data_IF_311455623154
#
_entry.id   IF_311455623154
#
_cell.length_a   1.000
_cell.length_b   1.000
_cell.length_c   1.000
_cell.angle_alpha   90.00
_cell.angle_beta   90.00
_cell.angle_gamma   90.00
#
_symmetry.space_group_name_H-M   'P 1'
#
loop_
_entity.id
_entity.type
_entity.pdbx_description
1 polymer ?
#
# COMPACT_ATOMS: atom_id res chain seq x y z
N UNK A 1 -29.91 -10.91 3.52
CA UNK A 1 -28.33 -10.97 3.50
C UNK A 1 -27.87 -10.33 1.97
N UNK A 2 -27.80 -8.99 1.58
CA UNK A 2 -27.84 -8.39 0.37
C UNK A 2 -26.12 -8.76 -0.02
N UNK A 3 -25.31 -9.01 -0.69
CA UNK A 3 -23.95 -9.28 -1.02
C UNK A 3 -24.12 -7.76 -1.92
N UNK A 4 -23.18 -6.72 -1.24
CA UNK A 4 -23.23 -5.56 -2.33
C UNK A 4 -21.66 -6.12 -3.41
N UNK A 5 -22.64 -5.99 -4.53
CA UNK A 5 -22.00 -6.33 -5.96
C UNK A 5 -20.42 -5.73 -5.92
N UNK A 6 -19.62 -6.74 -6.17
CA UNK A 6 -17.97 -5.99 -6.21
C UNK A 6 -17.94 -4.93 -7.78
N UNK A 7 -18.94 -5.40 -8.39
CA UNK A 7 -19.26 -4.41 -9.46
C UNK A 7 -20.68 -3.95 -9.65
N UNK A 8 -20.42 -2.39 -10.35
CA UNK A 8 -21.68 -1.77 -10.41
C UNK A 8 -21.69 -1.21 -11.43
N UNK A 9 -22.47 -1.37 -12.65
CA UNK A 9 -22.39 -1.33 -13.92
C UNK A 9 -22.64 -0.13 -13.50
N UNK A 10 -21.58 1.10 -13.78
CA UNK A 10 -21.41 2.17 -14.20
C UNK A 10 -20.09 2.85 -14.26
N UNK A 11 -19.51 4.03 -14.41
CA UNK A 11 -18.61 4.70 -14.26
C UNK A 11 -18.04 4.14 -12.73
N UNK A 12 -17.17 3.20 -12.77
CA UNK A 12 -16.35 3.35 -11.47
C UNK A 12 -15.13 3.97 -11.17
N UNK A 13 -15.61 5.29 -10.26
CA UNK A 13 -14.95 6.14 -9.80
C UNK A 13 -13.77 5.78 -8.69
N UNK A 14 -12.89 5.06 -9.19
CA UNK A 14 -12.05 4.57 -8.19
C UNK A 14 -11.09 5.43 -7.23
N UNK A 15 -11.36 6.75 -7.54
CA UNK A 15 -10.65 7.65 -6.25
C UNK A 15 -11.69 8.09 -5.65
N UNK A 16 -12.87 7.42 -5.48
CA UNK A 16 -13.98 7.85 -4.36
C UNK A 16 -14.21 6.08 -4.08
N UNK A 17 -13.62 5.01 -4.32
CA UNK A 17 -13.86 3.55 -3.66
C UNK A 17 -13.21 4.00 -2.23
N UNK A 18 -14.25 2.41 -1.59
CA UNK A 18 -13.47 2.16 0.20
C UNK A 18 -11.72 2.77 0.38
N UNK A 19 -11.08 2.57 -0.34
CA UNK A 19 -9.58 2.78 -0.28
C UNK A 19 -9.33 3.96 -0.18
N UNK A 20 -9.59 4.27 -1.38
CA UNK A 20 -9.40 5.89 -1.44
C UNK A 20 -9.58 6.66 0.08
N UNK A 21 -10.79 6.92 0.43
CA UNK A 21 -11.36 7.29 1.35
C UNK A 21 -11.09 7.21 2.83
N UNK A 22 -10.13 6.26 2.47
CA UNK A 22 -9.71 5.53 4.08
C UNK A 22 -8.26 5.81 4.32
N UNK A 23 -7.74 5.83 2.32
CA UNK A 23 -6.02 6.33 2.50
C UNK A 23 -6.09 8.02 2.64
N UNK A 24 -7.37 8.57 2.20
CA UNK A 24 -7.47 9.86 2.80
C UNK A 24 -7.17 10.30 3.97
N UNK A 25 -8.31 9.23 4.96
CA UNK A 25 -8.07 9.77 6.53
C UNK A 25 -7.35 9.08 7.24
N UNK A 26 -6.66 8.33 6.98
CA UNK A 26 -5.13 8.21 7.23
C UNK A 26 -4.33 9.30 7.08
N UNK A 27 -4.15 9.53 5.67
CA UNK A 27 -3.30 10.91 5.71
C UNK A 27 -3.58 11.62 6.69
N UNK A 28 -4.64 12.40 6.54
CA UNK A 28 -5.00 13.20 7.98
C UNK A 28 -4.99 13.10 9.05
N UNK A 29 -5.21 11.84 9.60
CA UNK A 29 -4.57 11.11 11.05
C UNK A 29 -3.41 11.62 11.19
N UNK A 30 -1.98 11.31 9.81
CA UNK A 30 -1.23 10.70 10.27
C UNK A 30 -0.56 12.31 10.09
N UNK A 31 -0.85 12.95 9.58
CA UNK A 31 -0.42 14.64 9.19
C UNK A 31 0.53 14.86 7.63
N UNK A 32 0.31 13.69 6.76
CA UNK A 32 0.91 13.19 5.40
C UNK A 32 0.15 13.03 4.24
N UNK A 33 1.06 13.56 2.99
CA UNK A 33 0.50 13.02 2.33
C UNK A 33 1.07 11.70 1.35
N UNK A 34 0.53 11.54 0.32
CA UNK A 34 1.06 10.25 -0.78
C UNK A 34 2.48 10.51 -1.19
N UNK A 35 2.97 12.05 -0.88
CA UNK A 35 4.22 12.45 -1.36
C UNK A 35 5.09 11.93 -0.22
N UNK A 36 4.75 12.25 0.98
CA UNK A 36 5.75 11.70 2.01
C UNK A 36 6.00 10.17 1.79
N UNK A 37 5.26 9.35 1.39
CA UNK A 37 5.43 7.76 1.38
C UNK A 37 6.56 7.16 0.51
N UNK A 38 7.93 6.71 1.36
CA UNK A 38 8.68 5.91 0.17
C UNK A 38 8.95 4.74 0.08
N UNK A 39 8.03 3.81 0.46
CA UNK A 39 7.49 2.55 0.45
C UNK A 39 6.60 2.27 0.55
N UNK A 40 5.73 1.17 -0.23
CA UNK A 40 4.28 0.57 -0.05
C UNK A 40 4.13 -1.15 -0.41
N UNK A 41 3.77 -1.75 0.70
CA UNK A 41 2.80 -2.74 0.42
C UNK A 41 1.54 -2.50 -0.38
N UNK A 42 0.86 -3.41 -1.64
CA UNK A 42 -0.25 -3.79 -1.47
C UNK A 42 -1.03 -4.76 -1.85
N UNK A 43 -2.26 -5.21 -1.61
CA UNK A 43 -3.03 -6.12 -1.53
C UNK A 43 -3.12 -6.68 -3.33
N UNK A 44 -1.77 -7.05 -3.62
CA UNK A 44 -1.78 -7.14 -5.14
C UNK A 44 -2.49 -9.05 -5.68
N UNK A 45 -3.73 -9.16 -5.68
CA UNK A 45 -3.90 -10.78 -5.57
C UNK A 45 -4.44 -10.85 -7.28
N UNK A 46 -4.22 -9.63 -8.29
CA UNK A 46 -4.18 -9.38 -9.42
C UNK A 46 -3.56 -8.63 -9.98
N UNK A 47 -2.65 -8.80 -10.95
CA UNK A 47 -1.79 -8.09 -11.85
C UNK A 47 -2.42 -6.71 -11.88
N UNK A 48 -4.42 -6.01 -12.31
CA UNK A 48 -4.40 -5.24 -12.09
C UNK A 48 -4.43 -4.29 -10.80
N UNK A 49 -4.30 -5.21 -9.48
CA UNK A 49 -4.34 -4.69 -8.29
C UNK A 49 -3.49 -3.45 -8.08
N UNK A 50 -2.34 -4.13 -8.46
CA UNK A 50 -0.92 -2.85 -8.52
C UNK A 50 -1.64 -1.32 -9.13
N UNK A 51 -1.63 -1.47 -10.00
CA UNK A 51 -1.92 -0.68 -11.16
C UNK A 51 -3.32 0.76 -10.49
N UNK A 52 -4.68 -0.03 -9.97
CA UNK A 52 -5.41 0.10 -9.49
C UNK A 52 -5.15 0.88 -8.13
N UNK A 53 -4.24 0.43 -7.15
CA UNK A 53 -3.94 1.40 -5.67
C UNK A 53 -3.18 1.77 -6.07
N UNK A 54 -2.18 2.44 -6.85
CA UNK A 54 -1.68 3.56 -6.61
C UNK A 54 -2.25 4.86 -7.43
N UNK A 55 -3.60 4.03 -8.13
CA UNK A 55 -4.63 6.09 -8.29
C UNK A 55 -4.90 5.90 -6.97
N UNK A 56 -5.71 4.72 -6.27
CA UNK A 56 -6.15 4.90 -5.02
C UNK A 56 -5.57 5.41 -4.25
N UNK A 57 -4.28 5.15 -3.67
CA UNK A 57 -3.45 5.95 -2.56
C UNK A 57 -3.14 7.16 -2.82
N UNK A 58 -3.50 7.30 -4.17
CA UNK A 58 -3.28 8.81 -4.32
C UNK A 58 -1.42 9.55 -5.00
N UNK A 59 -0.80 7.98 -5.70
CA UNK A 59 -0.19 8.20 -6.19
C UNK A 59 0.01 8.59 -7.31
N UNK A 60 -0.69 8.69 -8.05
CA UNK A 60 -1.16 9.14 -9.38
C UNK A 60 -3.04 9.32 -9.57
N UNK A 61 -2.96 10.27 -11.15
CA UNK A 61 -4.81 10.37 -10.66
C UNK A 61 -5.08 9.10 -11.53
N UNK A 62 -6.72 9.45 -11.64
CA UNK A 62 -6.96 8.27 -12.39
C UNK A 62 -6.75 8.19 -14.08
N UNK A 63 -5.92 7.11 -14.39
CA UNK A 63 -6.25 6.46 -15.79
C UNK A 63 -4.58 7.04 -15.86
N UNK A 64 -3.55 7.38 -14.57
CA UNK A 64 -1.90 7.49 -15.31
C UNK A 64 -1.38 6.14 -14.19
N UNK A 65 -2.01 5.51 -13.93
CA UNK A 65 -1.75 4.24 -12.26
C UNK A 65 -0.78 3.06 -13.87
N UNK A 66 -1.19 3.00 -14.75
CA UNK A 66 -0.58 1.81 -15.61
C UNK A 66 0.52 2.20 -16.33
N UNK A 67 1.02 3.71 -16.69
CA UNK A 67 1.87 4.47 -17.18
C UNK A 67 2.83 4.18 -16.24
N UNK A 68 2.53 4.86 -15.06
CA UNK A 68 3.42 5.22 -14.40
C UNK A 68 3.91 3.30 -13.56
N UNK A 69 3.43 2.21 -13.57
CA UNK A 69 3.73 1.15 -12.88
C UNK A 69 4.51 1.04 -14.58
N UNK A 70 4.66 0.96 -15.26
CA UNK A 70 5.01 0.64 -16.87
C UNK A 70 6.19 0.88 -16.89
N UNK A 71 6.60 2.26 -16.48
CA UNK A 71 7.73 3.38 -16.45
C UNK A 71 8.63 2.54 -14.88
N UNK A 72 8.51 1.81 -14.68
CA UNK A 72 9.03 1.16 -13.67
C UNK A 72 9.37 2.19 -12.23
N UNK A 73 8.31 2.76 -11.78
CA UNK A 73 8.39 3.72 -11.22
C UNK A 73 8.04 2.91 -9.46
N UNK A 74 6.99 2.16 -10.12
CA UNK A 74 7.28 1.28 -8.36
C UNK A 74 7.87 0.05 -8.41
N UNK A 75 9.18 -0.21 -9.13
CA UNK A 75 10.35 -1.20 -8.99
C UNK A 75 11.39 -0.71 -7.36
N UNK A 76 11.96 -1.13 -6.77
CA UNK A 76 12.41 -1.07 -5.91
C UNK A 76 13.54 0.23 -5.94
N UNK A 77 14.03 0.82 -7.06
CA UNK A 77 14.59 1.53 -7.48
C UNK A 77 14.15 2.94 -8.02
N UNK A 78 12.56 2.84 -8.36
CA UNK A 78 11.72 3.34 -8.45
C UNK A 78 11.42 4.93 -7.57
N UNK A 79 10.73 5.54 -7.91
CA UNK A 79 9.77 6.67 -7.16
C UNK A 79 9.24 6.08 -6.22
N UNK A 80 8.28 5.21 -6.26
CA UNK A 80 7.57 4.62 -5.06
C UNK A 80 7.62 3.40 -5.08
N UNK A 81 8.34 2.55 -4.70
CA UNK A 81 8.79 1.24 -4.58
C UNK A 81 7.66 0.67 -3.76
N UNK A 82 6.59 -0.20 -4.63
CA UNK A 82 5.80 -1.04 -4.12
C UNK A 82 6.00 -2.40 -3.60
N UNK A 83 5.50 -3.25 -2.91
CA UNK A 83 5.32 -4.73 -2.92
C UNK A 83 6.69 -5.40 -3.35
N UNK A 84 8.01 -4.80 -2.81
CA UNK A 84 9.41 -4.80 -3.09
C UNK A 84 9.89 -6.93 -2.48
N UNK A 85 9.28 -7.10 -1.93
CA UNK A 85 9.45 -8.47 -1.93
C UNK A 85 8.85 -9.30 -2.58
N UNK A 86 8.04 -9.37 -3.53
CA UNK A 86 7.73 -10.04 -4.48
C UNK A 86 6.41 -10.31 -4.61
N UNK A 87 5.77 -9.78 -3.99
CA UNK A 87 3.79 -8.98 -4.35
C UNK A 87 3.13 -10.68 -3.95
N UNK A 88 2.05 -10.50 -3.78
CA UNK A 88 1.11 -11.94 -3.50
C UNK A 88 1.35 -12.92 -4.63
N UNK A 89 1.10 -12.34 -6.39
CA UNK A 89 1.55 -13.02 -7.24
C UNK A 89 2.75 -13.71 -7.33
N UNK A 90 3.92 -13.78 -6.46
CA UNK A 90 5.44 -13.90 -6.94
C UNK A 90 5.26 -15.25 -5.18
N UNK A 91 4.72 -14.71 -4.21
CA UNK A 91 5.23 -14.65 -3.03
C UNK A 91 4.08 -15.84 -2.32
N UNK A 92 3.04 -15.70 -2.75
CA UNK A 92 1.68 -16.54 -2.72
C UNK A 92 1.26 -15.47 -1.77
N UNK A 93 -0.62 -16.40 -1.07
CA UNK A 93 -1.51 -15.33 -0.70
C UNK A 93 -2.01 -16.50 0.55
N UNK A 94 -1.36 -16.92 1.63
CA UNK A 94 -1.99 -17.67 2.88
C UNK A 94 -2.98 -16.42 3.41
N UNK A 95 -4.05 -16.51 3.33
CA UNK A 95 -4.98 -15.40 3.61
C UNK A 95 -4.76 -15.00 4.94
N UNK A 96 -4.09 -15.77 5.98
CA UNK A 96 -4.15 -15.36 7.07
C UNK A 96 -3.04 -14.81 7.82
N UNK A 97 -2.28 -14.66 6.59
CA UNK A 97 -0.86 -14.79 6.89
C UNK A 97 -0.24 -13.42 6.48
N UNK A 98 -0.70 -13.30 4.84
CA UNK A 98 -0.53 -12.15 4.06
C UNK A 98 -0.36 -10.80 4.82
N UNK A 99 -1.29 -9.78 5.79
CA UNK A 99 -1.31 -8.80 6.44
C UNK A 99 0.30 -9.46 6.87
N UNK A 100 0.61 -9.87 8.20
CA UNK A 100 1.59 -10.31 8.89
C UNK A 100 2.48 -10.07 7.56
N UNK A 101 2.76 -10.72 6.85
CA UNK A 101 4.22 -10.79 5.73
C UNK A 101 4.42 -9.19 5.45
N UNK A 102 3.01 -8.44 4.74
CA UNK A 102 3.35 -7.09 4.72
C UNK A 102 3.77 -6.31 5.71
N UNK A 103 3.23 -6.11 6.73
CA UNK A 103 4.06 -5.65 7.78
C UNK A 103 5.43 -5.91 8.61
N UNK A 104 5.84 -7.31 7.96
CA UNK A 104 7.19 -7.79 8.28
C UNK A 104 7.73 -6.94 7.54
N UNK A 105 7.57 -6.88 6.19
CA UNK A 105 8.11 -6.36 5.18
C UNK A 105 8.45 -4.69 5.04
N UNK A 106 7.58 -3.96 5.63
CA UNK A 106 7.53 -2.20 5.70
C UNK A 106 8.73 -2.05 7.06
N UNK A 107 8.43 -3.18 8.17
CA UNK A 107 9.40 -3.15 9.59
C UNK A 107 10.98 -3.33 8.33
N UNK A 108 11.32 -4.42 7.95
CA UNK A 108 12.44 -4.83 7.43
C UNK A 108 12.92 -3.40 6.36
N UNK A 109 12.19 -2.54 5.49
CA UNK A 109 12.24 -1.26 5.02
C UNK A 109 12.60 -0.38 5.71
N UNK A 110 11.99 -0.16 6.24
CA UNK A 110 12.22 1.26 7.34
C UNK A 110 13.31 0.76 8.63
N UNK A 111 14.23 -0.50 9.18
CA UNK A 111 15.28 -0.39 9.63
C UNK A 111 16.51 -0.65 8.97
N UNK A 112 16.70 -0.89 7.58
CA UNK A 112 17.06 -0.75 6.70
C UNK A 112 17.85 -2.42 6.57
N UNK A 113 17.05 -3.54 6.97
CA UNK A 113 17.06 -4.74 6.94
C UNK A 113 16.70 -5.60 5.80
N UNK A 114 16.28 -5.16 4.66
CA UNK A 114 15.79 -5.66 3.38
C UNK A 114 16.59 -6.30 2.69
N UNK A 115 18.00 -5.99 2.67
CA UNK A 115 18.80 -6.56 2.08
C UNK A 115 18.61 -6.24 0.29
N UNK A 116 19.34 -7.17 -0.90
CA UNK A 116 18.54 -6.30 -1.91
C UNK A 116 17.59 -6.09 -2.30
N UNK A 117 16.50 -6.11 -1.49
CA UNK A 117 15.24 -5.87 -1.89
C UNK A 117 14.95 -4.41 -1.08
N UNK A 118 16.03 -3.48 -1.24
CA UNK A 118 15.75 -2.62 -0.04
C UNK A 118 15.53 -0.94 -0.69
N UNK A 119 14.26 -0.47 -0.47
CA UNK A 119 14.31 0.56 -0.83
C UNK A 119 15.18 1.62 -0.62
N UNK A 120 15.71 2.77 -1.11
CA UNK A 120 16.45 4.07 -0.77
C UNK A 120 15.90 4.88 0.29
N UNK A 121 16.88 5.16 1.14
CA UNK A 121 16.11 6.07 2.29
C UNK A 121 14.58 5.85 2.88
N UNK A 122 14.19 4.62 2.58
CA UNK A 122 12.62 4.75 3.45
C UNK A 122 12.59 4.72 4.68
N UNK A 123 11.96 5.45 5.24
CA UNK A 123 11.70 6.38 6.37
C UNK A 123 10.16 6.10 6.75
N UNK A 124 9.18 6.12 5.90
CA UNK A 124 7.47 6.33 5.58
C UNK A 124 6.84 5.37 4.93
N UNK A 125 6.41 4.22 5.49
CA UNK A 125 5.89 3.57 4.92
C UNK A 125 4.47 3.22 4.65
N UNK A 126 3.65 2.38 4.06
CA UNK A 126 2.15 2.04 3.91
C UNK A 126 1.91 0.91 3.49
N UNK A 127 1.21 -0.07 4.40
CA UNK A 127 0.65 -1.16 4.25
C UNK A 127 -1.08 -1.15 3.76
N UNK A 128 -1.72 -1.47 2.30
CA UNK A 128 -3.02 -1.64 2.03
C UNK A 128 -3.13 -3.13 1.78
N UNK A 129 -3.82 -3.32 2.71
CA UNK A 129 -4.58 -5.01 2.80
C UNK A 129 -5.98 -4.94 2.56
N UNK A 130 -6.49 -5.65 1.41
CA UNK A 130 -7.67 -5.89 1.18
C UNK A 130 -8.06 -7.14 1.83
N UNK A 131 -9.48 -6.91 1.40
CA UNK A 131 -10.15 -8.20 2.63
C UNK A 131 -11.45 -8.03 1.27
N UNK A 132 -11.71 -9.83 1.30
CA UNK A 132 -12.88 -10.08 0.66
C UNK A 132 -14.26 -10.54 1.25
N UNK A 133 -14.68 -9.73 1.28
CA UNK A 133 -16.04 -9.50 2.29
C UNK A 133 -16.00 -8.55 3.80
N UNK A 134 -17.79 -8.48 3.76
CA UNK A 134 -17.81 -7.87 5.31
C UNK A 134 -17.91 -8.78 6.37
N UNK A 135 -17.18 -8.68 7.19
CA UNK A 135 -17.24 -8.92 8.22
C UNK A 135 -17.65 -7.98 9.01
N UNK A 136 -18.91 -8.02 9.92
CA UNK A 136 -19.71 -6.61 11.10
C UNK A 136 -18.11 -6.54 12.07
N UNK A 137 -17.77 -5.59 11.90
CA UNK A 137 -16.62 -5.25 12.35
C UNK A 137 -15.14 -5.42 12.05
N UNK A 138 -15.28 -5.62 10.98
CA UNK A 138 -13.56 -5.60 10.39
C UNK A 138 -13.65 -4.78 8.51
N UNK A 139 -13.59 -3.59 8.70
CA UNK A 139 -13.16 -2.91 7.60
C UNK A 139 -12.57 -3.27 6.20
N UNK A 140 -13.25 -3.84 4.70
CA UNK A 140 -13.12 -4.69 3.80
C UNK A 140 -11.06 -3.93 3.69
N UNK A 141 -10.93 -3.24 3.97
CA UNK A 141 -9.18 -2.16 4.06
C UNK A 141 -9.00 -1.70 5.00
N UNK A 142 -6.99 -2.44 5.47
CA UNK A 142 -6.64 -2.10 6.33
C UNK A 142 -5.53 -1.24 5.90
N UNK A 143 -5.79 -0.19 6.18
CA UNK A 143 -4.35 0.69 6.27
C UNK A 143 -3.97 1.23 6.86
N UNK A 144 -2.27 1.45 7.31
CA UNK A 144 -1.59 1.44 8.28
C UNK A 144 -0.43 2.38 8.01
N UNK A 145 -0.17 3.27 8.42
CA UNK A 145 1.02 4.03 8.55
C UNK A 145 2.37 3.92 9.50
N UNK A 146 3.71 3.67 8.86
CA UNK A 146 4.44 3.52 9.76
C UNK A 146 5.64 4.07 9.38
N UNK A 147 6.34 4.26 10.62
CA UNK A 147 7.95 5.17 10.24
C UNK A 147 8.95 4.55 10.96
N UNK A 148 9.60 4.99 10.61
CA UNK A 148 11.35 4.39 11.01
C UNK A 148 11.65 5.03 12.25
N UNK A 149 11.45 4.39 13.40
CA UNK A 149 12.01 4.44 14.70
C UNK A 149 13.51 5.65 14.75
N UNK A 150 13.04 6.87 14.73
CA UNK A 150 14.54 7.70 14.86
C UNK A 150 15.57 6.96 15.43
N UNK A 151 16.68 7.11 15.24
CA UNK A 151 17.98 6.26 16.27
C UNK A 151 18.11 7.01 17.44
N UNK A 152 18.35 6.22 18.41
CA UNK A 152 18.07 6.85 19.84
C UNK A 152 18.95 7.91 20.16
N UNK A 153 19.84 8.18 19.31
CA UNK A 153 20.84 9.79 19.44
C UNK A 153 20.17 10.89 19.21
N UNK A 154 19.13 10.59 18.12
CA UNK A 154 18.21 11.98 17.86
C UNK A 154 17.24 12.13 18.81
N UNK A 155 17.06 11.50 20.01
CA UNK A 155 16.25 12.00 20.81
C UNK A 155 16.38 13.09 22.27
N UNK A 156 16.93 13.38 21.89
CA UNK A 156 18.43 14.34 22.61
C UNK A 156 18.92 15.50 22.16
N UNK A 157 18.12 16.13 21.81
CA UNK A 157 18.27 17.54 21.08
C UNK A 157 16.63 18.50 21.17
#
# INVERSE_FOLDING_TARGET
MGAIPIYTPGEVNLSEGPTARLAQKVYEKAGMGPEDLDVAQCHDAFTPGEVSTVERLGFRKKGEGGVFVWEGNTEITGKKPMNTNGRLLSRGHPVGATGGAMITEIVRQLRGEAGTRQAANAKVGMIHNANVGRHPGIDPVDLAPARAALPATARRA
#
